data_IF_970575063309
#
_entry.id   IF_970575063309
#
_cell.length_a   1.000
_cell.length_b   1.000
_cell.length_c   1.000
_cell.angle_alpha   90.00
_cell.angle_beta   90.00
_cell.angle_gamma   90.00
#
_symmetry.space_group_name_H-M   'P 1'
#
loop_
_entity.id
_entity.type
_entity.pdbx_description
1 polymer ?
#
# COMPACT_ATOMS: atom_id res chain seq x y z
N UNK A 1 7.41 13.01 11.94
CA UNK A 1 6.28 13.26 10.87
C UNK A 1 6.54 14.21 10.35
N UNK A 2 6.34 14.31 9.00
CA UNK A 2 6.55 15.89 7.98
C UNK A 2 5.71 16.86 8.04
N UNK A 3 6.11 17.81 8.71
CA UNK A 3 5.00 18.80 8.99
C UNK A 3 4.61 19.61 7.76
N UNK A 4 5.16 19.69 6.66
CA UNK A 4 5.16 19.92 5.28
C UNK A 4 3.56 19.29 4.72
N UNK A 5 3.31 17.96 4.77
CA UNK A 5 2.13 17.33 4.87
C UNK A 5 0.95 17.88 5.34
N UNK A 6 0.70 18.16 7.12
CA UNK A 6 -0.34 18.56 7.58
C UNK A 6 -0.59 20.10 6.57
N UNK A 7 0.42 20.86 6.27
CA UNK A 7 -0.05 21.82 5.76
C UNK A 7 -0.29 21.62 4.61
N UNK A 8 0.13 21.41 3.18
CA UNK A 8 -0.23 20.44 2.28
C UNK A 8 -1.61 19.94 2.48
N UNK A 9 -2.42 19.02 3.63
CA UNK A 9 -3.16 18.54 3.55
C UNK A 9 -4.05 19.22 4.24
N UNK A 10 -3.92 20.24 4.77
CA UNK A 10 -4.77 21.55 5.30
C UNK A 10 -6.33 21.26 4.56
N UNK A 11 -6.62 21.46 3.60
CA UNK A 11 -7.63 21.75 2.58
C UNK A 11 -8.59 20.43 2.95
N UNK A 12 -7.58 19.38 2.91
CA UNK A 12 -8.45 17.99 2.92
C UNK A 12 -9.14 17.36 4.50
N UNK A 13 -8.11 18.09 5.40
CA UNK A 13 -8.61 18.00 6.69
C UNK A 13 -9.73 18.76 7.20
N UNK A 14 -9.63 20.07 6.69
CA UNK A 14 -10.76 21.00 7.04
C UNK A 14 -12.31 20.28 6.02
N UNK A 15 -12.17 19.07 5.74
CA UNK A 15 -13.25 19.03 5.34
C UNK A 15 -14.22 17.97 6.15
N UNK A 16 -13.33 17.41 6.73
CA UNK A 16 -13.81 16.36 8.37
C UNK A 16 -13.97 17.25 9.78
N UNK A 17 -15.25 17.04 10.42
CA UNK A 17 -15.09 18.09 11.73
C UNK A 17 -13.96 17.41 12.62
N UNK A 18 -13.80 16.21 12.51
CA UNK A 18 -13.14 15.16 13.63
C UNK A 18 -11.60 15.35 13.07
N UNK A 19 -11.83 15.24 11.20
CA UNK A 19 -10.20 15.90 11.31
C UNK A 19 -9.72 17.29 11.98
N UNK A 20 -10.62 18.29 11.66
CA UNK A 20 -10.21 19.20 12.24
C UNK A 20 -9.77 19.10 13.73
N UNK A 21 -10.59 19.07 14.52
CA UNK A 21 -10.40 18.49 15.79
C UNK A 21 -9.41 17.98 16.16
N UNK A 22 -8.87 16.52 15.65
CA UNK A 22 -7.67 15.89 15.85
C UNK A 22 -6.54 16.66 15.35
N UNK A 23 -6.36 16.67 14.17
CA UNK A 23 -5.09 17.25 13.79
C UNK A 23 -4.91 18.92 13.36
N UNK A 24 -5.82 19.55 13.70
CA UNK A 24 -5.63 21.44 13.44
C UNK A 24 -6.00 21.82 14.79
N UNK A 25 -6.81 21.22 15.48
CA UNK A 25 -7.84 21.89 16.61
C UNK A 25 -6.72 22.16 18.19
N UNK A 26 -5.83 21.33 18.31
CA UNK A 26 -4.61 21.70 18.93
C UNK A 26 -3.29 22.49 18.54
N UNK A 27 -3.46 23.42 17.00
CA UNK A 27 -2.38 23.87 16.65
C UNK A 27 -1.82 23.19 15.39
N UNK A 28 -1.89 21.96 15.60
CA UNK A 28 -1.47 20.47 14.51
C UNK A 28 -0.38 20.08 15.23
N UNK A 29 0.49 19.01 13.87
CA UNK A 29 1.37 18.74 14.42
C UNK A 29 2.68 19.68 14.04
N UNK A 30 3.71 19.93 14.70
CA UNK A 30 4.79 21.10 14.79
C UNK A 30 6.26 20.38 14.85
N UNK A 31 7.41 20.75 14.87
CA UNK A 31 8.63 20.51 14.83
C UNK A 31 8.88 20.45 16.42
N UNK A 32 9.46 19.50 17.18
CA UNK A 32 9.46 19.64 18.32
C UNK A 32 8.17 19.48 19.49
N UNK A 33 7.32 19.18 18.37
CA UNK A 33 5.75 19.21 19.77
C UNK A 33 4.95 17.74 19.82
N UNK A 34 4.93 17.35 21.00
CA UNK A 34 4.10 16.62 21.33
C UNK A 34 2.85 16.33 20.81
N UNK A 35 2.45 15.25 20.32
CA UNK A 35 1.02 15.47 19.72
C UNK A 35 0.07 13.97 20.18
N UNK A 36 -0.83 14.05 21.07
CA UNK A 36 -1.50 12.73 21.54
C UNK A 36 -3.02 13.16 21.16
N UNK A 37 -3.14 11.06 20.93
CA UNK A 37 -3.97 10.96 20.25
C UNK A 37 -4.93 9.86 21.22
N UNK A 38 -5.64 10.75 22.09
CA UNK A 38 -6.23 9.76 23.42
C UNK A 38 -7.49 8.91 22.91
N UNK A 39 -8.75 9.24 21.50
CA UNK A 39 -8.92 8.87 20.98
C UNK A 39 -8.64 7.51 19.91
N UNK A 40 -7.76 7.85 19.62
CA UNK A 40 -6.80 6.96 18.94
C UNK A 40 -6.37 5.33 19.77
N UNK A 41 -5.68 5.94 20.87
CA UNK A 41 -5.30 5.32 22.34
C UNK A 41 -6.44 4.05 22.77
N UNK A 42 -7.33 4.70 23.19
CA UNK A 42 -8.38 4.65 23.53
C UNK A 42 -9.26 3.30 22.70
N UNK A 43 -9.16 3.12 21.09
CA UNK A 43 -9.22 2.37 20.24
C UNK A 43 -8.11 1.18 20.14
N UNK A 44 -6.61 1.35 20.26
CA UNK A 44 -5.88 0.70 20.45
C UNK A 44 -5.93 -0.37 21.58
N UNK A 45 -6.44 0.29 22.88
CA UNK A 45 -6.32 -0.78 23.67
C UNK A 45 -7.84 -1.59 23.45
N UNK A 46 -8.67 -1.31 23.29
CA UNK A 46 -9.84 -1.98 22.86
C UNK A 46 -9.27 -3.26 21.89
N UNK A 47 -8.83 -3.00 20.91
CA UNK A 47 -7.95 -4.24 19.56
C UNK A 47 -6.65 -4.61 21.02
N UNK A 48 -6.17 -4.54 21.34
CA UNK A 48 -5.47 -4.95 22.29
C UNK A 48 -6.05 -5.72 23.01
N UNK A 49 -7.22 -5.67 23.92
CA UNK A 49 -8.20 -6.47 25.10
C UNK A 49 -9.05 -7.26 24.27
N UNK A 50 -9.33 -7.13 22.86
CA UNK A 50 -10.51 -7.77 22.36
C UNK A 50 -10.16 -8.20 20.86
N UNK A 51 -9.06 -7.77 21.10
CA UNK A 51 -8.75 -8.59 19.37
C UNK A 51 -9.54 -8.12 18.19
N UNK A 52 -8.97 -8.50 17.33
CA UNK A 52 -9.58 -7.93 15.39
C UNK A 52 -11.05 -8.08 16.02
N UNK A 53 -12.18 -9.19 16.46
CA UNK A 53 -13.65 -9.05 16.51
C UNK A 53 -13.90 -7.73 17.17
N UNK A 54 -13.65 -6.78 17.95
CA UNK A 54 -14.13 -5.86 18.59
C UNK A 54 -13.78 -4.62 17.38
N UNK A 55 -12.77 -4.78 16.21
CA UNK A 55 -12.66 -3.72 15.38
C UNK A 55 -13.42 -4.15 13.95
N UNK A 56 -13.51 -5.54 13.51
CA UNK A 56 -14.50 -6.02 12.61
C UNK A 56 -15.98 -5.91 12.52
N UNK A 57 -16.54 -6.39 14.11
CA UNK A 57 -17.71 -6.81 14.48
C UNK A 57 -18.03 -6.33 15.44
N UNK A 58 -17.27 -5.38 16.43
CA UNK A 58 -17.53 -4.69 17.84
C UNK A 58 -17.99 -3.00 17.70
N UNK A 59 -17.70 -2.67 19.12
CA UNK A 59 -18.03 -1.11 19.07
C UNK A 59 -17.67 -0.18 17.80
N UNK A 60 -16.13 -0.69 17.39
CA UNK A 60 -14.94 0.27 16.14
C UNK A 60 -16.24 0.06 15.05
N UNK A 61 -16.45 -1.20 14.72
CA UNK A 61 -16.95 -1.33 13.29
C UNK A 61 -18.28 -0.62 13.60
N UNK A 62 -19.36 -0.61 14.61
CA UNK A 62 -20.23 0.64 14.20
C UNK A 62 -20.08 1.85 14.35
N UNK A 63 -18.69 2.37 14.72
CA UNK A 63 -18.54 3.87 14.79
C UNK A 63 -18.23 4.28 13.35
N UNK A 64 -17.52 3.21 12.87
CA UNK A 64 -16.80 3.56 11.69
C UNK A 64 -18.00 3.51 10.58
N UNK A 65 -18.77 2.53 10.69
CA UNK A 65 -20.16 2.62 9.91
C UNK A 65 -21.16 3.59 9.48
N UNK A 66 -21.05 4.39 10.69
CA UNK A 66 -21.73 5.60 11.24
C UNK A 66 -21.06 6.46 10.52
N UNK A 67 -20.10 6.95 10.94
CA UNK A 67 -19.14 7.61 10.57
C UNK A 67 -19.50 8.17 9.02
N UNK A 68 -18.95 6.56 8.48
CA UNK A 68 -19.36 6.82 6.63
C UNK A 68 -20.71 6.98 6.48
N UNK A 69 -21.61 6.56 6.94
CA UNK A 69 -23.05 6.77 6.54
C UNK A 69 -23.44 8.24 6.54
N UNK A 70 -23.19 8.75 7.68
CA UNK A 70 -22.96 9.94 8.46
C UNK A 70 -22.56 11.18 7.16
N UNK A 71 -21.40 10.81 6.57
CA UNK A 71 -20.77 11.41 5.25
C UNK A 71 -21.56 11.19 3.47
N UNK A 72 -22.12 10.07 3.80
CA UNK A 72 -22.86 9.85 2.66
C UNK A 72 -22.30 8.97 2.35
N UNK A 73 -21.31 7.68 2.44
CA UNK A 73 -20.70 6.75 1.84
C UNK A 73 -21.34 5.52 1.97
N UNK A 74 -20.73 4.17 1.64
CA UNK A 74 -21.85 2.69 1.67
C UNK A 74 -21.46 1.30 2.81
N UNK A 75 -20.32 2.22 2.98
CA UNK A 75 -19.82 1.62 4.06
C UNK A 75 -20.62 1.08 5.32
N UNK A 76 -21.21 -0.34 5.67
CA UNK A 76 -21.53 -1.03 6.95
C UNK A 76 -20.79 -1.99 7.40
N UNK A 77 -21.83 -1.87 8.67
CA UNK A 77 -21.57 -2.69 9.60
C UNK A 77 -21.45 -4.42 8.84
N UNK A 78 -21.93 -4.82 8.07
CA UNK A 78 -22.10 -6.09 6.84
C UNK A 78 -20.57 -6.19 6.69
N UNK A 79 -20.22 -5.14 5.77
CA UNK A 79 -19.36 -5.06 5.10
C UNK A 79 -17.51 -5.43 5.98
N UNK A 80 -17.98 -4.68 7.28
CA UNK A 80 -17.07 -5.13 8.20
C UNK A 80 -16.76 -6.22 8.07
N UNK A 81 -18.02 -6.96 8.95
CA UNK A 81 -18.31 -8.20 9.41
C UNK A 81 -17.64 -9.60 8.35
N UNK A 82 -18.14 -8.84 7.13
CA UNK A 82 -17.79 -9.52 6.23
C UNK A 82 -16.29 -9.78 5.81
N UNK A 83 -15.33 -9.01 5.84
CA UNK A 83 -14.17 -9.12 5.51
C UNK A 83 -13.29 -10.24 6.60
N UNK A 84 -12.69 -10.78 5.68
CA UNK A 84 -11.56 -12.04 5.92
C UNK A 84 -9.96 -12.07 5.83
N UNK A 85 -9.05 -11.77 6.12
CA UNK A 85 -7.78 -11.69 5.68
C UNK A 85 -7.41 -12.94 4.66
N UNK A 86 -6.90 -12.91 3.60
CA UNK A 86 -6.87 -14.04 2.87
C UNK A 86 -4.76 -14.51 2.48
N UNK A 87 -4.48 -15.66 3.13
CA UNK A 87 -3.35 -16.27 2.71
C UNK A 87 -3.16 -16.70 1.44
N UNK A 88 -2.16 -15.66 0.58
CA UNK A 88 -2.06 -15.97 -0.52
C UNK A 88 -0.63 -16.78 -1.06
N UNK A 89 -0.46 -17.91 -1.94
CA UNK A 89 1.07 -17.71 -1.86
C UNK A 89 2.09 -16.32 -2.93
N UNK A 90 3.38 -16.25 -2.16
CA UNK A 90 3.87 -15.44 -3.26
C UNK A 90 4.07 -15.59 -5.03
N UNK A 91 4.77 -14.50 -5.95
CA UNK A 91 5.20 -14.65 -6.76
C UNK A 91 6.71 -14.95 -6.92
N UNK A 92 7.03 -15.82 -7.13
CA UNK A 92 8.86 -15.95 -7.51
C UNK A 92 9.44 -15.50 -8.02
N UNK A 93 10.71 -15.42 -8.15
CA UNK A 93 11.78 -15.71 -9.30
C UNK A 93 13.31 -15.94 -8.58
N UNK A 94 13.81 -16.82 -9.23
CA UNK A 94 15.11 -16.78 -9.38
C UNK A 94 15.82 -15.55 -9.59
N UNK A 95 17.10 -14.78 -9.30
CA UNK A 95 18.02 -13.69 -10.09
C UNK A 95 19.01 -13.42 -9.54
N UNK A 96 19.81 -14.35 -10.48
CA UNK A 96 21.41 -14.32 -9.98
C UNK A 96 21.54 -15.32 -8.94
N UNK A 97 21.03 -16.15 -8.33
CA UNK A 97 21.26 -17.23 -7.45
C UNK A 97 20.18 -16.99 -6.03
N UNK A 98 19.88 -15.95 -5.98
CA UNK A 98 18.94 -15.04 -5.27
C UNK A 98 17.39 -15.64 -5.50
N UNK A 99 16.30 -15.99 -4.63
CA UNK A 99 14.95 -16.25 -4.87
C UNK A 99 14.44 -14.01 -4.42
N UNK A 100 13.64 -13.99 -5.53
CA UNK A 100 12.99 -12.79 -4.91
C UNK A 100 11.44 -13.31 -5.12
N UNK A 101 10.83 -12.84 -4.13
CA UNK A 101 9.44 -13.40 -4.04
C UNK A 101 8.72 -11.54 -3.97
N UNK A 102 7.25 -11.49 -4.71
CA UNK A 102 6.25 -10.64 -4.30
C UNK A 102 4.79 -10.66 -4.18
N UNK A 103 4.30 -9.89 -3.38
CA UNK A 103 2.95 -10.42 -3.53
C UNK A 103 1.64 -10.26 -4.96
N UNK A 104 1.12 -11.40 -4.70
CA UNK A 104 0.63 -12.23 -6.25
C UNK A 104 -0.97 -11.09 -6.66
N UNK A 105 -0.64 -11.34 -7.80
CA UNK A 105 -2.55 -10.62 -7.99
C UNK A 105 -3.82 -10.74 -7.28
N UNK A 106 -4.42 -9.03 -7.27
CA UNK A 106 -4.36 -7.96 -7.86
C UNK A 106 -3.31 -7.20 -7.69
N UNK A 107 -2.09 -7.45 -6.32
CA UNK A 107 -0.57 -6.63 -6.81
C UNK A 107 -0.16 -6.64 -7.75
N UNK A 108 0.28 -5.21 -8.05
CA UNK A 108 1.00 -5.05 -9.29
C UNK A 108 2.12 -5.09 -9.44
N UNK A 109 2.75 -5.60 -7.97
CA UNK A 109 4.26 -5.60 -7.87
C UNK A 109 5.09 -7.03 -9.13
N UNK A 110 4.25 -7.58 -9.52
CA UNK A 110 4.98 -8.54 -10.44
C UNK A 110 6.35 -7.55 -11.82
N UNK A 111 5.62 -6.38 -11.88
CA UNK A 111 6.84 -5.21 -12.63
C UNK A 111 8.12 -5.60 -12.27
N UNK A 112 7.96 -5.58 -10.86
CA UNK A 112 9.81 -5.72 -10.39
C UNK A 112 10.39 -7.24 -11.08
N UNK A 113 9.21 -8.04 -10.67
CA UNK A 113 10.17 -9.45 -11.09
C UNK A 113 10.11 -9.18 -12.45
N UNK A 114 9.56 -9.02 -13.55
CA UNK A 114 9.61 -9.00 -14.79
C UNK A 114 11.02 -7.88 -15.31
N UNK A 115 11.10 -6.92 -14.77
CA UNK A 115 11.93 -5.78 -14.84
C UNK A 115 13.76 -6.86 -14.66
N UNK A 116 13.16 -7.53 -13.43
CA UNK A 116 14.66 -8.05 -13.21
C UNK A 116 14.84 -9.40 -13.73
N UNK A 117 13.59 -10.25 -14.47
CA UNK A 117 14.21 -11.06 -14.98
C UNK A 117 14.72 -10.76 -16.88
N UNK A 118 14.01 -9.66 -16.93
CA UNK A 118 14.44 -8.84 -17.95
C UNK A 118 16.25 -8.83 -18.03
N UNK A 119 16.56 -8.02 -16.83
CA UNK A 119 18.15 -7.55 -16.73
C UNK A 119 18.93 -8.53 -16.30
N UNK A 120 18.65 -9.92 -16.20
CA UNK A 120 19.45 -11.27 -15.42
C UNK A 120 19.89 -11.61 -16.97
N UNK A 121 19.61 -11.14 -18.20
CA UNK A 121 20.65 -11.64 -19.24
C UNK A 121 21.56 -10.61 -19.61
N UNK A 122 22.09 -9.82 -18.78
CA UNK A 122 22.82 -8.60 -18.92
C UNK A 122 23.97 -8.82 -18.22
N UNK A 123 25.11 -7.65 -18.14
CA UNK A 123 26.10 -8.08 -17.04
C UNK A 123 25.95 -6.68 -15.71
N UNK A 124 24.92 -6.15 -15.50
CA UNK A 124 24.01 -5.17 -14.78
C UNK A 124 25.35 -4.53 -13.36
N UNK A 125 26.44 -5.55 -13.19
CA UNK A 125 27.23 -5.68 -11.62
C UNK A 125 28.41 -4.96 -12.87
N UNK A 126 29.23 -5.45 -13.92
CA UNK A 126 30.45 -5.13 -14.70
C UNK A 126 30.29 -3.42 -15.22
N UNK A 127 28.65 -2.93 -15.48
CA UNK A 127 28.96 -1.62 -15.89
C UNK A 127 29.24 -0.80 -14.71
N UNK A 128 28.82 -1.21 -13.99
CA UNK A 128 29.33 -0.53 -12.42
C UNK A 128 27.22 0.93 -12.16
N UNK A 129 27.13 1.23 -10.86
CA UNK A 129 25.79 1.65 -10.89
C UNK A 129 25.72 3.12 -11.41
N UNK A 130 24.61 3.60 -11.57
CA UNK A 130 24.41 4.63 -12.45
C UNK A 130 25.09 4.88 -14.05
N UNK A 131 25.97 4.06 -14.66
CA UNK A 131 26.25 4.46 -15.78
C UNK A 131 25.45 4.28 -17.29
N UNK A 132 26.22 4.95 -17.72
CA UNK A 132 24.91 4.81 -19.31
C UNK A 132 24.37 3.73 -19.12
N UNK A 133 25.38 2.79 -19.26
CA UNK A 133 24.71 1.29 -20.09
C UNK A 133 23.56 0.55 -18.76
N UNK A 134 23.96 0.82 -17.84
CA UNK A 134 23.18 0.84 -16.37
C UNK A 134 21.81 1.44 -16.91
N UNK A 135 21.87 2.69 -16.37
CA UNK A 135 20.14 3.53 -16.96
C UNK A 135 19.42 3.06 -17.95
N UNK A 136 20.57 2.90 -19.17
CA UNK A 136 19.93 2.88 -20.13
C UNK A 136 18.65 1.58 -20.30
N UNK A 137 19.68 0.21 -19.90
CA UNK A 137 19.32 -0.98 -19.72
C UNK A 137 17.51 -1.16 -18.52
N UNK A 138 18.26 -0.17 -17.35
CA UNK A 138 17.24 -0.36 -16.61
C UNK A 138 15.66 0.15 -16.93
N UNK A 139 15.89 1.54 -17.70
CA UNK A 139 15.10 1.90 -18.02
C UNK A 139 14.01 1.69 -19.10
N UNK A 140 14.84 1.15 -20.05
CA UNK A 140 14.14 0.01 -20.81
C UNK A 140 13.00 -0.96 -20.34
N UNK A 141 13.74 -1.68 -19.44
CA UNK A 141 13.61 -3.05 -18.89
C UNK A 141 11.82 -2.52 -17.98
N UNK A 142 12.42 -1.24 -17.43
CA UNK A 142 11.10 -0.29 -16.42
C UNK A 142 10.03 -0.70 -17.57
N UNK A 143 10.03 0.13 -18.67
CA UNK A 143 9.09 0.48 -19.25
C UNK A 143 8.54 -0.64 -20.66
N UNK A 144 8.97 -1.27 -20.49
CA UNK A 144 8.51 -2.66 -20.91
C UNK A 144 7.37 -3.82 -19.32
N UNK A 145 7.74 -3.83 -18.48
CA UNK A 145 7.52 -4.22 -17.43
C UNK A 145 6.02 -3.37 -16.72
N UNK A 146 6.41 -1.76 -17.38
CA UNK A 146 5.11 -0.99 -16.72
C UNK A 146 3.69 -0.92 -17.80
N UNK A 147 4.39 -1.32 -19.38
CA UNK A 147 3.25 -1.11 -20.28
C UNK A 147 2.47 -2.46 -19.98
N UNK A 148 2.87 -3.99 -19.31
CA UNK A 148 2.49 -5.00 -19.20
C UNK A 148 2.03 -4.88 -17.94
N UNK A 149 2.49 -4.56 -16.83
CA UNK A 149 1.66 -4.19 -15.64
C UNK A 149 0.27 -3.18 -15.86
N UNK A 150 -0.14 -2.22 -17.07
CA UNK A 150 -0.84 -0.87 -17.26
C UNK A 150 -1.74 -2.09 -18.47
N UNK A 151 -1.32 -2.88 -18.91
CA UNK A 151 -2.14 -3.76 -19.66
C UNK A 151 -3.13 -5.16 -18.50
N UNK A 152 -2.28 -5.49 -17.66
CA UNK A 152 -2.79 -6.36 -17.17
C UNK A 152 -3.06 -6.53 -15.86
N UNK A 153 -3.01 -5.72 -14.93
CA UNK A 153 -2.80 -5.95 -13.50
C UNK A 153 -3.98 -5.74 -12.93
N UNK A 154 -5.43 -4.84 -13.55
CA UNK A 154 -6.35 -5.27 -13.34
C UNK A 154 -7.31 -6.27 -14.19
N UNK A 155 -6.53 -7.12 -14.70
CA UNK A 155 -7.80 -8.34 -15.64
C UNK A 155 -7.83 -8.79 -14.83
N UNK A 156 -9.06 -9.41 -14.85
CA UNK A 156 -9.68 -10.65 -13.84
C UNK A 156 -9.04 -12.15 -13.97
N UNK A 157 -8.19 -11.89 -14.70
CA UNK A 157 -7.51 -13.27 -15.03
C UNK A 157 -5.87 -12.39 -15.52
N UNK A 158 -4.75 -12.28 -14.74
CA UNK A 158 -3.44 -11.71 -14.64
C UNK A 158 -2.56 -13.07 -15.08
N UNK A 159 -1.88 -12.78 -16.64
CA UNK A 159 -1.14 -14.05 -16.71
C UNK A 159 0.37 -13.53 -16.31
N UNK A 160 -0.11 -14.34 -14.99
CA UNK A 160 1.70 -13.96 -14.16
C UNK A 160 2.19 -14.38 -14.58
N UNK A 161 2.64 -16.20 -14.82
CA UNK A 161 3.57 -16.88 -15.21
C UNK A 161 3.88 -17.34 -16.12
N UNK A 162 3.13 -16.14 -17.24
CA UNK A 162 3.82 -15.31 -18.67
C UNK A 162 4.69 -13.89 -18.34
N UNK A 163 4.42 -13.17 -17.44
CA UNK A 163 5.23 -12.10 -17.06
C UNK A 163 6.15 -12.64 -16.35
N UNK A 164 6.35 -13.18 -15.67
CA UNK A 164 7.30 -13.47 -15.12
C UNK A 164 8.44 -14.49 -15.48
N UNK A 165 8.08 -15.13 -16.61
CA UNK A 165 8.60 -15.86 -17.21
C UNK A 165 10.17 -15.42 -17.67
N UNK A 166 10.91 -16.25 -18.24
CA UNK A 166 12.55 -15.93 -18.92
C UNK A 166 12.74 -16.66 -20.12
N UNK A 167 11.58 -17.34 -20.46
CA UNK A 167 11.56 -17.30 -22.10
C UNK A 167 10.77 -16.70 -22.47
#
# INVERSE_FOLDING_TARGET
>A
MNVRFFDQARATLERSAEAQRLYLGNGGPRPGRIVTYKDLAATLRQVAEGGAEVFYRGPIARAIARAVQEAGGWLCEADLAAFAPEWREPVSISYRGHEVSSVPPPFSAFQMLETLNILESFDVAGWGHNSVEYLHHLIEAIKLASADRLAYAYSADVPIRGLVSKA
#
